data_IF_131255588477
#
_entry.id   IF_131255588477
#
_cell.length_a   1.000
_cell.length_b   1.000
_cell.length_c   1.000
_cell.angle_alpha   90.00
_cell.angle_beta   90.00
_cell.angle_gamma   90.00
#
_symmetry.space_group_name_H-M   'P 1'
#
loop_
_entity.id
_entity.type
_entity.pdbx_description
1 polymer ?
#
# COMPACT_ATOMS: atom_id res chain seq x y z
N UNK A 1 -12.66 -5.15 -4.67
CA UNK A 1 -10.97 -4.85 -4.77
C UNK A 1 -10.23 -5.11 -5.81
N UNK A 2 -10.69 -6.33 -7.28
CA UNK A 2 -10.29 -6.42 -8.45
C UNK A 2 -10.52 -5.53 -9.54
N UNK A 3 -11.50 -4.66 -9.32
CA UNK A 3 -11.85 -3.28 -10.33
C UNK A 3 -11.72 -1.95 -10.14
N UNK A 4 -10.47 -1.98 -8.65
CA UNK A 4 -9.73 -0.83 -8.36
C UNK A 4 -8.89 0.62 -9.42
N UNK A 5 -8.55 -0.34 -10.62
CA UNK A 5 -7.78 0.07 -11.87
C UNK A 5 -9.17 1.26 -12.64
N UNK A 6 -9.74 1.04 -12.36
CA UNK A 6 -10.89 1.64 -13.42
C UNK A 6 -11.45 2.69 -12.87
N UNK A 7 -11.12 2.97 -11.60
CA UNK A 7 -11.85 3.72 -10.96
C UNK A 7 -10.48 5.19 -10.67
N UNK A 8 -9.47 4.14 -10.88
CA UNK A 8 -7.97 5.52 -10.95
C UNK A 8 -7.49 5.79 -12.17
N UNK A 9 -7.85 4.85 -13.08
CA UNK A 9 -7.53 5.63 -14.19
C UNK A 9 -8.50 6.78 -14.96
N UNK A 10 -9.78 6.41 -14.50
CA UNK A 10 -10.71 7.41 -15.09
C UNK A 10 -10.42 8.55 -13.98
N UNK A 11 -10.07 8.69 -12.71
CA UNK A 11 -9.69 10.00 -12.10
C UNK A 11 -8.36 10.53 -12.56
N UNK A 12 -7.16 9.43 -12.99
CA UNK A 12 -6.00 10.33 -13.38
C UNK A 12 -5.90 10.67 -14.64
N UNK A 13 -6.72 10.10 -15.75
CA UNK A 13 -7.00 10.77 -17.11
C UNK A 13 -7.85 11.95 -17.27
N UNK A 14 -8.67 11.96 -16.07
CA UNK A 14 -9.23 13.77 -16.20
C UNK A 14 -8.96 14.43 -15.96
N UNK A 15 -7.66 14.43 -14.46
CA UNK A 15 -6.88 15.53 -14.08
C UNK A 15 -5.83 15.06 -14.92
N UNK A 16 -5.53 14.56 -15.63
CA UNK A 16 -4.05 14.78 -16.26
C UNK A 16 -2.87 14.25 -15.49
N UNK A 17 -2.99 13.41 -14.36
CA UNK A 17 -2.05 13.38 -13.44
C UNK A 17 -1.16 11.88 -13.62
N UNK A 18 0.03 12.56 -13.88
CA UNK A 18 1.75 11.42 -14.32
C UNK A 18 1.56 10.35 -13.46
N UNK A 19 1.97 9.40 -13.94
CA UNK A 19 1.99 8.11 -13.39
C UNK A 19 2.66 8.28 -11.75
N UNK A 20 3.84 8.60 -12.04
CA UNK A 20 4.50 8.78 -10.68
C UNK A 20 4.41 9.47 -9.42
N UNK A 21 3.07 10.17 -9.83
CA UNK A 21 2.56 11.27 -8.63
C UNK A 21 1.10 10.41 -8.10
N UNK A 22 0.90 9.33 -8.52
CA UNK A 22 0.28 8.86 -7.82
C UNK A 22 0.87 7.56 -6.89
N UNK A 23 0.03 7.94 -5.71
CA UNK A 23 0.00 7.30 -4.16
C UNK A 23 -0.63 5.99 -4.17
N UNK A 24 -0.45 4.76 -3.32
CA UNK A 24 -1.40 3.50 -3.83
C UNK A 24 -0.86 3.39 -2.50
N UNK A 25 -1.81 3.25 -1.71
CA UNK A 25 -1.76 2.76 -0.01
C UNK A 25 -2.48 1.44 -0.11
N UNK A 26 -1.84 0.31 0.50
CA UNK A 26 -2.64 -1.32 0.48
C UNK A 26 -2.20 -1.78 1.62
N UNK A 27 -2.50 -2.82 1.96
CA UNK A 27 -2.50 -4.14 2.44
C UNK A 27 -1.72 -4.89 1.91
N UNK A 28 -0.34 -5.29 3.19
CA UNK A 28 0.66 -6.20 2.58
C UNK A 28 0.88 -7.48 3.67
N UNK A 29 0.73 -8.60 3.18
CA UNK A 29 0.71 -9.67 3.59
C UNK A 29 2.18 -10.06 4.48
N UNK A 30 3.21 -9.77 3.54
CA UNK A 30 4.41 -10.31 3.76
C UNK A 30 4.89 -9.40 4.57
N UNK A 31 4.46 -7.82 5.22
CA UNK A 31 4.96 -7.34 6.00
C UNK A 31 3.95 -7.87 7.53
N UNK A 32 4.93 -7.69 8.40
CA UNK A 32 4.52 -7.88 10.21
C UNK A 32 3.66 -6.44 9.97
N UNK A 33 2.42 -6.78 11.05
CA UNK A 33 1.32 -5.97 11.49
C UNK A 33 1.95 -4.34 11.86
N UNK A 34 1.51 -3.43 10.77
CA UNK A 34 1.72 -2.22 11.68
C UNK A 34 3.19 -1.42 10.57
N UNK A 35 4.07 -2.46 10.25
CA UNK A 35 5.26 -1.88 9.33
C UNK A 35 4.92 -1.61 8.04
N UNK A 36 5.43 -0.05 8.12
CA UNK A 36 4.93 0.54 6.75
C UNK A 36 6.44 0.67 6.01
N UNK A 37 6.38 0.44 4.59
CA UNK A 37 6.96 0.34 3.90
C UNK A 37 6.88 1.02 2.42
N UNK A 38 7.70 1.75 1.89
CA UNK A 38 7.48 2.50 0.62
C UNK A 38 7.91 2.11 -0.74
N UNK A 39 7.30 2.00 -1.85
CA UNK A 39 8.35 1.84 -2.98
C UNK A 39 7.77 2.63 -4.43
N UNK A 40 8.54 2.53 -4.88
CA UNK A 40 8.23 3.82 -6.41
C UNK A 40 8.01 2.92 -7.16
N UNK A 41 8.21 0.89 -6.94
CA UNK A 41 7.18 0.42 -8.68
C UNK A 41 7.04 -0.76 -8.12
N UNK A 42 6.55 -1.70 -8.94
CA UNK A 42 6.99 -3.18 -8.16
C UNK A 42 5.69 -4.11 -9.17
N UNK A 43 5.51 -4.92 -8.79
CA UNK A 43 4.58 -6.05 -8.91
C UNK A 43 3.07 -6.02 -7.96
N UNK A 44 2.18 -6.60 -8.15
CA UNK A 44 1.23 -6.78 -7.31
C UNK A 44 1.39 -7.58 -5.93
N UNK A 45 2.48 -8.24 -6.68
CA UNK A 45 2.53 -9.61 -5.33
C UNK A 45 0.93 -10.20 -4.79
N UNK A 46 0.29 -10.49 -5.72
CA UNK A 46 -0.92 -11.36 -5.96
C UNK A 46 -1.62 -10.37 -5.22
N UNK A 47 -1.79 -9.23 -4.58
CA UNK A 47 -2.69 -8.36 -4.32
C UNK A 47 -3.37 -7.61 -5.53
N UNK A 48 -4.94 -8.15 -5.36
CA UNK A 48 -5.46 -7.86 -6.62
C UNK A 48 -6.35 -6.35 -7.42
N UNK A 49 -6.00 -5.43 -6.03
CA UNK A 49 -6.28 -4.09 -6.26
C UNK A 49 -5.53 -3.49 -7.01
N UNK A 50 -4.33 -3.49 -6.43
CA UNK A 50 -2.93 -3.57 -7.03
C UNK A 50 -2.53 -4.32 -8.19
N UNK A 51 -2.77 -5.27 -8.75
CA UNK A 51 -2.52 -5.64 -10.09
C UNK A 51 -3.73 -5.51 -11.03
N UNK A 52 -5.17 -5.14 -10.25
CA UNK A 52 -6.21 -4.00 -11.12
C UNK A 52 -5.51 -2.75 -11.43
N UNK A 53 -4.99 -1.84 -10.76
CA UNK A 53 -4.11 -0.80 -11.02
C UNK A 53 -2.92 -0.66 -12.22
N UNK A 54 -1.96 -1.78 -11.90
CA UNK A 54 -1.34 -2.20 -13.31
C UNK A 54 -1.74 -1.81 -14.48
N UNK A 55 -3.08 -3.30 -14.56
CA UNK A 55 -3.34 -3.60 -15.79
C UNK A 55 -4.42 -2.39 -16.18
N UNK A 56 -4.87 -1.70 -15.75
CA UNK A 56 -5.79 -0.26 -16.44
C UNK A 56 -4.66 0.53 -16.80
N UNK A 57 -3.60 0.93 -15.88
CA UNK A 57 -2.60 2.25 -15.82
C UNK A 57 -1.34 1.95 -17.47
N UNK A 58 -1.60 0.55 -17.50
CA UNK A 58 -0.14 0.27 -18.22
C UNK A 58 0.64 0.48 -17.73
N UNK A 59 1.03 0.26 -16.64
CA UNK A 59 2.67 0.78 -15.85
C UNK A 59 2.78 0.11 -14.22
N UNK A 60 3.96 -0.05 -14.25
CA UNK A 60 4.06 -0.32 -12.88
C UNK A 60 4.77 1.28 -11.77
N UNK A 61 5.02 1.90 -12.44
CA UNK A 61 5.66 3.45 -11.89
C UNK A 61 5.00 4.07 -11.07
N UNK A 62 4.24 3.75 -10.68
CA UNK A 62 3.37 4.37 -8.99
C UNK A 62 3.73 3.99 -7.52
N UNK A 63 4.05 5.01 -6.95
CA UNK A 63 4.31 5.09 -5.45
C UNK A 63 3.46 4.23 -4.73
N UNK A 64 3.67 2.78 -3.45
CA UNK A 64 3.21 2.98 -2.69
C UNK A 64 3.27 2.95 -1.29
N UNK A 65 2.51 3.23 -0.83
CA UNK A 65 2.46 3.15 0.80
C UNK A 65 2.19 1.32 1.29
N UNK A 66 2.95 0.28 1.60
CA UNK A 66 2.62 -0.67 2.17
C UNK A 66 2.13 -1.05 3.22
N UNK A 67 1.24 -1.09 3.89
CA UNK A 67 0.94 -1.37 5.12
C UNK A 67 0.71 -2.87 5.31
N UNK A 68 1.71 -3.22 6.38
CA UNK A 68 1.93 -4.50 7.11
C UNK A 68 0.82 -5.23 7.68
N UNK A 69 0.15 -5.96 7.31
CA UNK A 69 -1.13 -6.54 8.09
C UNK A 69 -0.66 -8.20 8.51
N UNK A 70 0.67 -8.97 8.26
CA UNK A 70 0.84 -9.95 8.66
C UNK A 70 0.66 -10.79 7.37
N UNK A 71 0.45 -12.29 7.82
CA UNK A 71 0.36 -13.63 7.14
C UNK A 71 -0.21 -14.49 7.70
N UNK A 72 -1.15 -15.48 7.58
CA UNK A 72 -2.14 -16.80 8.09
C UNK A 72 -1.05 -17.56 7.90
N UNK A 73 -1.05 -18.86 8.60
CA UNK A 73 0.38 -19.52 8.65
C UNK A 73 0.08 -20.24 7.27
N UNK A 74 -1.13 -20.68 7.05
CA UNK A 74 -1.64 -21.33 5.83
C UNK A 74 -1.79 -20.47 4.86
N UNK A 75 -1.51 -20.70 3.63
CA UNK A 75 -1.22 -19.87 2.36
C UNK A 75 -3.13 -19.81 1.72
N UNK A 76 -3.55 -21.27 1.90
CA UNK A 76 -5.34 -21.36 1.74
C UNK A 76 -5.84 -20.71 2.38
N UNK A 77 -5.54 -19.80 3.51
CA UNK A 77 -6.26 -19.02 4.42
C UNK A 77 -5.97 -17.58 4.01
N UNK A 78 -5.72 -17.32 3.29
CA UNK A 78 -4.72 -15.53 2.63
C UNK A 78 -6.32 -15.20 2.26
N UNK A 79 -7.07 -15.48 1.80
CA UNK A 79 -8.21 -15.13 1.36
C UNK A 79 -9.32 -14.53 2.34
N UNK A 80 -9.67 -15.52 3.44
CA UNK A 80 -10.47 -15.18 4.39
C UNK A 80 -9.69 -14.46 5.49
N UNK A 81 -8.05 -14.20 5.50
CA UNK A 81 -7.13 -13.47 6.52
C UNK A 81 -7.62 -12.02 6.09
N UNK A 82 -7.48 -11.87 4.84
CA UNK A 82 -7.83 -10.43 4.03
C UNK A 82 -8.78 -9.63 4.18
N UNK A 83 -9.99 -10.57 4.47
CA UNK A 83 -11.13 -10.35 4.61
C UNK A 83 -12.25 -10.01 6.04
N UNK A 84 -11.44 -10.57 6.84
CA UNK A 84 -11.50 -11.07 8.31
C UNK A 84 -11.63 -9.47 9.40
N UNK A 85 -12.22 -9.35 10.37
CA UNK A 85 -11.74 -8.06 11.07
C UNK A 85 -10.16 -8.23 11.77
N UNK A 86 -9.95 -7.22 12.19
CA UNK A 86 -8.31 -6.98 12.97
C UNK A 86 -8.74 -7.88 14.81
N UNK A 87 -7.84 -8.11 14.77
CA UNK A 87 -7.90 -8.90 16.00
C UNK A 87 -8.00 -7.65 17.02
N UNK A 88 -8.52 -8.08 18.36
CA UNK A 88 -8.58 -6.61 19.76
C UNK A 88 -7.15 -5.92 19.89
N UNK A 89 -6.38 -6.61 19.99
CA UNK A 89 -4.82 -6.29 19.84
C UNK A 89 -4.20 -5.61 18.82
N UNK A 90 -4.38 -5.76 17.74
CA UNK A 90 -4.46 -4.91 16.27
C UNK A 90 -5.42 -3.83 16.29
N UNK A 91 -6.12 -4.07 16.58
CA UNK A 91 -7.43 -3.26 16.37
C UNK A 91 -6.78 -1.88 17.50
N UNK A 92 -6.55 -2.20 18.63
CA UNK A 92 -5.75 -1.28 19.37
C UNK A 92 -4.30 -0.33 19.00
N UNK A 93 -4.10 -1.38 18.04
CA UNK A 93 -2.86 -0.19 17.21
C UNK A 93 -3.45 0.20 16.02
N UNK A 94 -4.24 -0.13 15.39
CA UNK A 94 -4.55 0.53 14.10
C UNK A 94 -4.66 1.77 13.74
N UNK A 95 -5.29 2.87 14.77
CA UNK A 95 -4.91 4.24 14.92
C UNK A 95 -3.91 4.68 14.42
N UNK A 96 -2.53 4.22 15.09
CA UNK A 96 -1.03 4.74 15.36
C UNK A 96 -0.87 4.02 14.21
N UNK A 97 -0.86 3.07 13.13
CA UNK A 97 -0.77 2.50 12.02
C UNK A 97 -1.05 3.78 11.04
N UNK A 98 -2.38 3.46 10.83
CA UNK A 98 -2.99 4.97 10.42
C UNK A 98 -2.42 6.62 10.29
N UNK A 99 -1.81 6.75 10.99
CA UNK A 99 -1.41 7.50 11.56
C UNK A 99 0.06 7.91 10.99
N UNK A 100 0.85 6.82 11.10
CA UNK A 100 2.52 6.81 10.63
C UNK A 100 1.95 6.28 8.81
N UNK A 101 1.25 5.82 8.65
CA UNK A 101 0.66 5.53 7.13
C UNK A 101 0.58 7.20 6.25
N UNK A 102 -0.26 7.78 7.28
CA UNK A 102 -0.47 9.27 6.40
C UNK A 102 1.15 10.29 7.01
N UNK A 103 1.52 10.28 8.09
CA UNK A 103 3.08 10.44 8.00
C UNK A 103 3.97 10.32 6.63
N UNK A 104 3.90 8.98 6.21
CA UNK A 104 4.82 8.36 5.30
C UNK A 104 4.14 8.79 4.16
N UNK A 105 2.83 9.14 3.64
CA UNK A 105 2.57 10.20 2.59
C UNK A 105 2.40 11.74 3.00
N UNK A 106 2.34 12.65 3.62
CA UNK A 106 3.24 13.78 4.02
C UNK A 106 4.34 13.90 3.54
N UNK A 107 5.39 13.44 4.25
CA UNK A 107 6.49 12.80 3.98
C UNK A 107 6.56 13.05 2.03
N UNK A 108 6.25 12.08 1.71
CA UNK A 108 6.37 11.90 0.05
C UNK A 108 6.24 13.20 -0.64
N UNK A 109 4.84 13.91 -0.06
CA UNK A 109 4.52 14.90 -0.75
C UNK A 109 5.18 16.28 -0.38
N UNK A 110 5.67 16.47 0.66
CA UNK A 110 6.84 17.32 1.50
C UNK A 110 8.00 17.33 0.68
N UNK A 111 8.93 16.25 1.22
CA UNK A 111 10.30 15.77 0.73
C UNK A 111 10.36 14.93 0.23
N UNK A 112 9.57 14.69 -0.92
CA UNK A 112 9.93 13.38 -1.99
C UNK A 112 9.92 11.81 -1.36
N UNK A 113 9.88 10.88 -2.22
CA UNK A 113 10.03 9.56 -2.05
C UNK A 113 11.45 9.14 -1.39
N UNK A 114 12.45 9.74 -1.66
CA UNK A 114 13.84 9.47 -1.16
C UNK A 114 14.17 9.55 0.15
N UNK A 115 13.75 10.78 0.77
CA UNK A 115 13.74 11.25 2.19
C UNK A 115 12.33 10.21 2.94
N UNK A 116 11.17 9.96 2.14
CA UNK A 116 10.02 9.15 2.49
C UNK A 116 10.81 7.48 3.21
N UNK A 117 11.11 6.97 1.67
CA UNK A 117 12.12 5.51 1.65
C UNK A 117 13.41 5.38 3.06
N UNK A 118 13.75 6.71 3.32
CA UNK A 118 14.97 7.01 4.30
C UNK A 118 14.48 7.21 5.72
N UNK A 119 13.23 7.50 6.12
CA UNK A 119 12.52 7.55 7.04
C UNK A 119 11.71 5.98 7.37
N UNK A 120 11.08 5.86 6.76
CA UNK A 120 10.21 4.44 6.71
C UNK A 120 10.36 3.48 6.26
N UNK A 121 11.44 3.25 5.50
CA UNK A 121 12.38 1.73 5.26
C UNK A 121 13.29 1.40 6.12
N UNK A 122 13.42 2.44 7.00
CA UNK A 122 14.86 1.73 8.26
C UNK A 122 14.08 0.02 8.80
N UNK A 123 15.19 -0.56 8.70
CA UNK A 123 14.42 -2.00 9.85
C UNK A 123 14.99 -1.54 11.05
N UNK A 124 14.06 -1.66 12.39
CA UNK A 124 14.03 -1.29 13.31
C UNK A 124 15.12 -2.89 13.53
N UNK A 125 16.30 -2.79 14.28
CA UNK A 125 17.62 -3.38 14.27
C UNK A 125 16.69 -4.19 15.97
#
# INVERSE_FOLDING_TARGET
MNQSGKAVVEATSFFKIPKKDIIVIHDELDLPFGTIRIKPDGGSAGHKGVESIINYLGSKEFIRVRIGIGKPVCKSEVVNYVLSEFRKEEKALLDKVLDKAGDAVLEIINQGIESAMNKFNKRNA
#
